data_IF_587068256848
#
_entry.id   IF_587068256848
#
_cell.length_a   1.000
_cell.length_b   1.000
_cell.length_c   1.000
_cell.angle_alpha   90.00
_cell.angle_beta   90.00
_cell.angle_gamma   90.00
#
_symmetry.space_group_name_H-M   'P 1'
#
loop_
_entity.id
_entity.type
_entity.pdbx_description
1 polymer ?
#
# COMPACT_ATOMS: atom_id res chain seq x y z
N UNK A 1 -1.88 8.11 12.51
CA UNK A 1 -0.67 7.15 12.07
C UNK A 1 -0.20 7.08 10.72
N UNK A 2 0.58 7.19 10.20
CA UNK A 2 1.34 7.23 8.84
C UNK A 2 1.15 5.82 8.21
N UNK A 3 0.47 5.44 6.90
CA UNK A 3 0.09 4.78 6.16
C UNK A 3 0.71 4.77 4.36
N UNK A 4 1.23 4.10 3.99
CA UNK A 4 1.77 3.98 2.57
C UNK A 4 0.17 2.71 2.19
N UNK A 5 0.13 3.33 0.65
CA UNK A 5 -0.99 2.54 0.04
C UNK A 5 0.04 1.96 -1.05
N UNK A 6 -0.02 1.06 -1.58
CA UNK A 6 0.78 0.41 -2.80
C UNK A 6 -0.95 0.02 -3.61
N UNK A 7 -1.21 0.84 -4.82
CA UNK A 7 -2.13 0.92 -5.74
C UNK A 7 -3.29 2.07 -5.18
N UNK A 8 -3.32 2.34 -6.75
CA UNK A 8 -4.05 3.88 -6.67
C UNK A 8 -5.81 3.88 -7.40
N UNK A 9 -6.08 2.26 -7.58
CA UNK A 9 -7.35 2.51 -8.64
C UNK A 9 -8.40 2.39 -7.47
N UNK A 10 -9.49 2.15 -7.87
CA UNK A 10 -10.89 2.45 -7.10
C UNK A 10 -10.71 2.24 -5.33
N UNK A 11 -10.39 0.80 -5.21
CA UNK A 11 -9.64 0.32 -3.47
C UNK A 11 -9.23 1.50 -3.02
N UNK A 12 -7.82 1.78 -3.59
CA UNK A 12 -6.92 2.48 -2.91
C UNK A 12 -7.33 3.58 -2.56
N UNK A 13 -8.11 4.46 -3.79
CA UNK A 13 -8.19 5.94 -3.56
C UNK A 13 -9.62 6.01 -2.51
N UNK A 14 -10.36 5.21 -2.20
CA UNK A 14 -11.40 4.84 -1.90
C UNK A 14 -11.47 4.97 -0.16
N UNK A 15 -9.55 3.90 0.22
CA UNK A 15 -9.27 3.78 1.74
C UNK A 15 -8.36 4.67 2.14
N UNK A 16 -7.67 5.70 1.10
CA UNK A 16 -7.29 6.56 0.88
C UNK A 16 -8.10 7.92 1.53
N UNK A 17 -8.89 8.07 0.94
CA UNK A 17 -10.19 8.90 1.54
C UNK A 17 -10.81 8.87 3.19
N UNK A 18 -10.86 7.38 3.47
CA UNK A 18 -11.23 7.35 4.44
C UNK A 18 -10.27 7.28 5.45
N UNK A 19 -9.23 7.38 5.32
CA UNK A 19 -7.93 7.30 6.36
C UNK A 19 -7.39 9.07 6.18
N UNK A 20 -7.73 9.74 5.46
CA UNK A 20 -7.59 10.79 5.44
C UNK A 20 -7.99 11.53 6.39
N UNK A 21 -9.76 11.88 5.89
CA UNK A 21 -10.47 11.77 6.97
C UNK A 21 -10.70 11.35 8.35
N UNK A 22 -9.99 10.78 8.71
CA UNK A 22 -9.90 10.18 10.30
C UNK A 22 -8.23 10.67 10.87
N UNK A 23 -7.64 11.15 9.61
CA UNK A 23 -6.63 12.10 10.53
C UNK A 23 -5.31 11.44 10.18
N UNK A 24 -5.34 10.46 9.35
CA UNK A 24 -3.84 9.79 9.29
C UNK A 24 -3.24 10.23 7.77
N UNK A 25 -1.75 10.04 8.20
CA UNK A 25 -0.92 10.63 6.91
C UNK A 25 -1.04 9.76 5.95
N UNK A 26 -1.22 9.78 4.63
CA UNK A 26 -1.26 9.06 3.63
C UNK A 26 -0.31 9.25 2.63
N UNK A 27 0.32 8.26 2.36
CA UNK A 27 1.24 8.39 0.61
C UNK A 27 0.74 7.16 -0.40
N UNK A 28 0.45 7.80 -1.14
CA UNK A 28 -0.17 6.68 -2.24
C UNK A 28 0.24 6.49 -3.44
N UNK A 29 0.65 5.21 -4.18
CA UNK A 29 1.43 5.20 -5.17
C UNK A 29 1.00 4.15 -5.93
N UNK A 30 0.90 4.25 -7.58
CA UNK A 30 0.87 3.70 -8.22
C UNK A 30 1.70 3.55 -9.87
N UNK A 31 1.77 2.55 -10.77
CA UNK A 31 3.02 2.78 -11.60
C UNK A 31 1.81 3.18 -13.05
N UNK A 32 0.89 3.23 -12.88
CA UNK A 32 0.20 4.05 -13.99
C UNK A 32 -0.62 5.17 -13.62
N UNK A 33 0.36 6.37 -14.76
CA UNK A 33 0.03 7.69 -14.95
C UNK A 33 -1.18 8.20 -14.91
N UNK A 34 -2.04 7.75 -15.76
CA UNK A 34 -3.58 8.11 -15.82
C UNK A 34 -4.43 7.97 -14.32
N UNK A 35 -4.26 6.94 -13.36
CA UNK A 35 -4.85 6.42 -12.25
C UNK A 35 -4.05 7.17 -11.13
N UNK A 36 -2.73 7.65 -11.49
CA UNK A 36 -1.98 8.48 -10.25
C UNK A 36 -2.81 9.68 -10.54
N UNK A 37 -3.10 10.18 -12.06
CA UNK A 37 -3.54 11.54 -12.54
C UNK A 37 -5.02 11.65 -11.70
N UNK A 38 -5.61 10.82 -12.15
CA UNK A 38 -7.21 10.67 -11.39
C UNK A 38 -7.06 11.03 -9.68
N UNK A 39 -6.15 9.76 -9.37
CA UNK A 39 -5.58 10.38 -7.95
C UNK A 39 -5.55 11.60 -7.04
N UNK A 40 -4.70 12.05 -7.82
CA UNK A 40 -3.80 13.66 -7.65
C UNK A 40 -5.21 14.38 -7.52
N UNK A 41 -5.97 14.09 -8.28
CA UNK A 41 -7.25 15.19 -8.12
C UNK A 41 -8.42 14.87 -7.35
N UNK A 42 -8.19 13.94 -6.61
CA UNK A 42 -9.06 13.30 -5.98
C UNK A 42 -8.68 13.45 -4.07
N UNK A 43 -7.35 13.83 -4.15
CA UNK A 43 -6.71 13.39 -3.08
C UNK A 43 -6.16 14.42 -2.00
N UNK A 44 -5.71 14.68 -1.17
CA UNK A 44 -5.02 15.50 -0.37
C UNK A 44 -3.79 14.88 0.21
N UNK A 45 -3.19 14.31 -0.14
CA UNK A 45 -2.14 13.60 0.03
C UNK A 45 -1.00 13.41 -1.02
N UNK A 46 0.63 13.40 -0.23
CA UNK A 46 1.58 12.42 -1.20
C UNK A 46 1.19 11.20 -2.14
N UNK A 47 1.01 11.36 -3.54
CA UNK A 47 0.56 10.84 -4.44
C UNK A 47 1.98 10.69 -5.50
N UNK A 48 2.19 9.47 -5.83
CA UNK A 48 3.35 9.22 -6.55
C UNK A 48 3.13 7.84 -7.85
N UNK A 49 3.86 8.24 -9.03
CA UNK A 49 4.04 7.63 -9.96
C UNK A 49 5.15 6.77 -9.99
N UNK A 50 5.26 5.33 -9.80
CA UNK A 50 6.90 4.88 -9.68
C UNK A 50 5.84 3.03 -9.33
N UNK A 51 6.40 2.47 -9.54
CA UNK A 51 6.16 0.74 -9.33
C UNK A 51 6.55 1.00 -7.62
N UNK A 52 5.07 0.32 -7.32
CA UNK A 52 5.58 -0.09 -5.35
C UNK A 52 6.27 -1.26 -5.14
N UNK A 53 6.69 -1.87 -5.98
CA UNK A 53 7.29 -2.58 -5.31
C UNK A 53 8.60 -2.92 -5.47
N UNK A 54 9.09 -1.44 -5.35
CA UNK A 54 10.63 -1.21 -5.24
C UNK A 54 10.68 -0.66 -4.30
N UNK A 55 11.70 -0.99 -3.62
CA UNK A 55 11.82 -0.27 -2.32
C UNK A 55 12.42 0.70 -1.63
N UNK A 56 13.30 1.66 -2.70
CA UNK A 56 13.54 2.58 -2.76
C UNK A 56 12.30 3.61 -2.71
N UNK A 57 11.39 3.58 -3.88
CA UNK A 57 10.00 4.10 -3.90
C UNK A 57 9.70 4.05 -3.08
N UNK A 58 9.37 3.03 -2.19
CA UNK A 58 8.71 2.68 -0.61
C UNK A 58 9.71 3.77 0.48
N UNK A 59 10.51 3.62 0.09
CA UNK A 59 11.42 4.39 1.37
C UNK A 59 11.20 5.79 0.68
N UNK A 60 11.42 6.48 0.19
CA UNK A 60 10.96 7.67 -0.93
C UNK A 60 9.51 8.25 -0.02
N UNK A 61 8.45 7.48 -0.24
CA UNK A 61 7.17 7.49 0.66
C UNK A 61 7.17 7.78 1.92
N UNK A 62 8.46 7.19 2.81
CA UNK A 62 8.53 7.45 4.40
C UNK A 62 7.89 6.26 5.00
N UNK A 63 8.38 5.00 4.19
CA UNK A 63 8.22 3.34 4.55
C UNK A 63 8.94 3.18 6.21
N UNK A 64 9.95 3.53 6.15
CA UNK A 64 11.12 3.62 7.26
C UNK A 64 10.17 3.89 8.90
N UNK A 65 9.57 4.94 8.59
CA UNK A 65 8.34 5.32 9.40
C UNK A 65 7.29 5.63 9.53
N UNK A 66 6.19 4.87 8.42
CA UNK A 66 5.49 4.35 8.67
C UNK A 66 4.74 3.45 9.74
N UNK A 67 3.10 3.05 9.88
CA UNK A 67 2.96 2.04 11.06
C UNK A 67 2.07 1.21 10.32
N UNK A 68 1.62 1.48 8.90
CA UNK A 68 1.20 0.67 8.24
C UNK A 68 1.25 0.63 6.62
N UNK A 69 1.89 -0.78 5.78
CA UNK A 69 1.63 -0.80 4.23
C UNK A 69 0.29 -1.49 4.06
N UNK A 70 -0.54 -0.94 3.06
CA UNK A 70 -1.87 -1.74 2.25
C UNK A 70 -1.01 -1.52 0.99
N UNK A 71 -1.62 -3.19 0.80
CA UNK A 71 -1.00 -3.05 -1.29
C UNK A 71 -2.38 -3.72 -1.43
N UNK A 72 -2.64 -2.94 -1.89
CA UNK A 72 -4.57 -3.12 -3.10
C UNK A 72 -4.35 -2.92 -4.39
N UNK A 73 -3.62 -3.21 -5.31
CA UNK A 73 -2.96 -3.52 -6.50
C UNK A 73 -4.18 -4.60 -7.11
N UNK A 74 -4.77 -4.38 -8.67
CA UNK A 74 -5.24 -5.69 -9.05
C UNK A 74 -4.08 -6.90 -9.64
N UNK A 75 -2.70 -6.90 -9.00
CA UNK A 75 -1.83 -8.14 -8.72
C UNK A 75 -2.20 -8.59 -7.78
N UNK A 76 -2.36 -9.98 -7.46
CA UNK A 76 -2.18 -10.58 -6.13
C UNK A 76 -0.79 -10.86 -5.71
N UNK A 77 0.17 -11.08 -6.73
CA UNK A 77 1.36 -11.29 -6.66
C UNK A 77 2.50 -9.95 -6.12
N UNK A 78 2.05 -8.90 -6.84
CA UNK A 78 2.13 -7.98 -6.68
C UNK A 78 2.39 -7.54 -5.03
N UNK A 79 1.17 -7.60 -5.05
CA UNK A 79 0.77 -7.36 -3.41
C UNK A 79 0.92 -8.39 -2.34
N UNK A 80 2.01 -9.39 -2.24
CA UNK A 80 2.53 -10.06 -1.91
C UNK A 80 3.63 -10.06 -1.85
N UNK A 81 4.17 -9.61 -3.28
CA UNK A 81 5.68 -9.25 -2.75
C UNK A 81 6.43 -8.27 -2.26
N UNK A 82 5.29 -7.53 -2.76
CA UNK A 82 5.14 -5.63 -1.84
C UNK A 82 5.35 -6.44 -0.93
N UNK A 83 4.32 -6.89 -0.19
CA UNK A 83 4.48 -7.12 1.31
C UNK A 83 5.62 -7.51 2.25
N UNK A 84 5.79 -8.86 1.47
CA UNK A 84 7.19 -9.84 1.59
C UNK A 84 8.33 -9.11 1.74
N UNK A 85 8.67 -7.97 0.83
CA UNK A 85 10.06 -7.15 0.44
C UNK A 85 9.99 -5.99 1.80
N UNK A 86 8.85 -5.55 2.17
CA UNK A 86 8.80 -4.73 3.60
C UNK A 86 8.88 -5.68 4.42
N UNK A 87 8.44 -6.30 4.45
CA UNK A 87 7.94 -7.33 5.82
C UNK A 87 10.12 -7.84 6.61
N UNK A 88 10.63 -8.22 5.30
CA UNK A 88 12.69 -8.36 5.36
C UNK A 88 12.91 -7.31 5.74
N UNK A 89 12.42 -6.32 5.48
CA UNK A 89 13.47 -4.97 6.02
C UNK A 89 12.71 -4.57 7.14
N UNK A 90 11.52 -3.95 7.25
CA UNK A 90 10.96 -3.38 8.07
C UNK A 90 9.62 -4.59 8.75
N UNK A 91 10.16 -5.33 9.56
CA UNK A 91 9.12 -6.36 9.92
C UNK A 91 8.20 -5.64 11.19
N UNK A 92 8.75 -4.84 11.63
CA UNK A 92 7.60 -3.94 12.96
C UNK A 92 6.27 -3.47 11.97
N UNK A 93 6.29 -3.13 10.50
CA UNK A 93 5.47 -2.29 10.13
C UNK A 93 4.28 -3.17 9.78
N UNK A 94 2.76 -2.75 10.20
CA UNK A 94 1.62 -4.05 9.82
C UNK A 94 1.55 -4.04 8.23
N UNK A 95 1.50 -4.75 8.14
CA UNK A 95 1.55 -4.96 6.60
C UNK A 95 0.26 -5.55 5.98
N UNK A 96 -0.90 -5.56 5.43
CA UNK A 96 -2.12 -5.55 4.68
C UNK A 96 -1.94 -5.65 3.47
N UNK A 97 -1.87 -7.19 2.87
CA UNK A 97 -1.98 -7.56 1.43
C UNK A 97 -3.39 -7.97 1.39
N UNK A 98 -4.03 -7.52 0.03
CA UNK A 98 -5.10 -7.84 -0.49
C UNK A 98 -4.83 -8.75 -1.86
N UNK A 99 -5.90 -9.82 -1.37
CA UNK A 99 -5.50 -10.97 -2.55
C UNK A 99 -6.97 -11.73 -2.75
N UNK A 100 -7.16 -12.24 -4.16
CA UNK A 100 -8.47 -12.73 -4.32
C UNK A 100 -8.60 -13.85 -4.05
N UNK A 101 -7.43 -14.98 -3.20
CA UNK A 101 -7.82 -16.38 -2.39
C UNK A 101 -7.24 -16.03 -1.25
N UNK A 102 -7.44 -17.19 0.03
CA UNK A 102 -6.63 -16.94 0.76
C UNK A 102 -5.58 -17.60 1.34
N UNK A 103 -4.86 -17.88 1.75
CA UNK A 103 -3.28 -18.19 1.30
C UNK A 103 -3.50 -19.31 2.43
N UNK A 104 -3.00 -20.57 2.36
CA UNK A 104 -2.77 -21.68 3.20
C UNK A 104 -2.07 -21.28 4.20
N UNK A 105 -0.63 -20.50 4.10
CA UNK A 105 0.86 -20.94 4.76
C UNK A 105 0.36 -19.72 5.69
N UNK A 106 0.75 -20.39 6.90
CA UNK A 106 0.91 -19.67 8.27
C UNK A 106 2.03 -18.82 8.25
N UNK A 107 1.71 -17.18 8.20
CA UNK A 107 2.93 -16.10 8.17
C UNK A 107 2.97 -15.82 9.69
N UNK A 108 4.21 -15.98 10.22
CA UNK A 108 4.66 -15.58 11.47
C UNK A 108 5.07 -14.33 11.30
N UNK A 109 4.68 -12.91 10.93
CA UNK A 109 4.76 -11.84 10.47
C UNK A 109 3.83 -10.70 10.64
N UNK A 110 4.21 -9.50 10.42
CA UNK A 110 3.38 -8.79 10.57
C UNK A 110 2.20 -8.56 9.35
N UNK A 111 2.07 -9.45 8.13
CA UNK A 111 1.63 -9.17 7.24
C UNK A 111 -0.02 -10.31 7.25
N UNK A 112 -0.55 -9.60 6.90
CA UNK A 112 -1.91 -10.12 7.28
C UNK A 112 -3.03 -9.56 5.43
N UNK A 113 -3.82 -10.64 5.37
CA UNK A 113 -4.43 -11.31 4.27
C UNK A 113 -5.56 -10.68 4.17
N UNK A 114 -6.19 -9.49 3.40
CA UNK A 114 -7.32 -9.71 3.16
C UNK A 114 -7.89 -10.08 2.07
N UNK A 115 -9.26 -10.58 2.02
CA UNK A 115 -9.69 -11.23 0.62
C UNK A 115 -10.70 -9.96 -0.11
N UNK A 116 -10.91 -10.35 -1.35
CA UNK A 116 -11.56 -9.50 -1.98
C UNK A 116 -12.79 -9.78 -2.22
#
# INVERSE_FOLDING_TARGET
>A
MRIVIVGAGFTGIQLAKLLINEKNQVAIVDNDENTIRHASNQLDCTVMCADGNNLETLEELGIAKADALVCVTSSDEVNMITCSLVDAVYPDILKICLISFKPRIRIHSRIRFSAT
#
